data_IF_892978411401
#
_entry.id   IF_892978411401
#
_cell.length_a   1.000
_cell.length_b   1.000
_cell.length_c   1.000
_cell.angle_alpha   90.00
_cell.angle_beta   90.00
_cell.angle_gamma   90.00
#
_symmetry.space_group_name_H-M   'P 1'
#
loop_
_entity.id
_entity.type
_entity.pdbx_description
1 polymer ?
#
# COMPACT_ATOMS: atom_id res chain seq x y z
N UNK A 1 18.72 -2.65 -19.92
CA UNK A 1 17.67 -1.73 -20.35
C UNK A 1 17.01 -1.50 -19.25
N UNK A 2 17.08 0.04 -19.45
CA UNK A 2 15.83 0.71 -18.78
C UNK A 2 16.01 2.18 -19.28
N UNK A 3 15.84 3.22 -19.87
CA UNK A 3 16.15 3.72 -20.95
C UNK A 3 14.71 5.19 -20.34
N UNK A 4 14.45 5.09 -19.47
CA UNK A 4 12.67 5.44 -19.00
C UNK A 4 12.81 7.29 -18.06
N UNK A 5 14.18 7.16 -17.43
CA UNK A 5 14.44 8.62 -16.98
C UNK A 5 14.64 9.95 -17.56
N UNK A 6 15.09 9.62 -18.77
CA UNK A 6 15.88 10.73 -18.99
C UNK A 6 15.07 12.12 -19.91
N UNK A 7 13.89 11.97 -19.86
CA UNK A 7 12.69 13.02 -20.36
C UNK A 7 11.47 13.21 -18.91
N UNK A 8 11.38 12.72 -17.90
CA UNK A 8 10.61 13.16 -16.97
C UNK A 8 11.07 14.07 -16.17
N UNK A 9 9.95 15.14 -16.41
CA UNK A 9 10.54 16.70 -15.61
C UNK A 9 10.40 16.44 -14.35
N UNK A 10 11.14 17.08 -13.47
CA UNK A 10 11.28 17.38 -12.02
C UNK A 10 9.67 17.04 -10.97
N UNK A 11 9.04 17.61 -11.54
CA UNK A 11 7.09 17.03 -10.64
C UNK A 11 7.02 15.55 -11.09
N UNK A 12 7.30 15.47 -12.19
CA UNK A 12 6.97 13.72 -13.18
C UNK A 12 7.36 12.90 -11.82
N UNK A 13 9.26 12.95 -11.64
CA UNK A 13 9.83 12.15 -10.96
C UNK A 13 9.39 12.33 -9.71
N UNK A 14 9.20 13.16 -8.78
CA UNK A 14 8.20 13.82 -7.40
C UNK A 14 7.69 12.80 -7.31
N UNK A 15 6.38 12.47 -8.38
CA UNK A 15 5.01 12.57 -8.39
C UNK A 15 5.42 10.45 -8.26
N UNK A 16 6.01 10.09 -9.33
CA UNK A 16 6.24 8.91 -9.61
C UNK A 16 6.87 8.30 -7.88
N UNK A 17 7.85 8.67 -7.55
CA UNK A 17 8.66 8.26 -6.35
C UNK A 17 7.81 8.17 -5.09
N UNK A 18 6.99 9.01 -5.15
CA UNK A 18 5.81 9.55 -4.18
C UNK A 18 4.66 8.05 -4.29
N UNK A 19 4.34 7.75 -5.47
CA UNK A 19 3.46 6.55 -5.29
C UNK A 19 4.11 5.20 -4.95
N UNK A 20 5.49 5.42 -5.57
CA UNK A 20 6.05 4.02 -5.43
C UNK A 20 6.75 3.66 -4.36
N UNK A 21 6.67 4.85 -2.75
CA UNK A 21 6.86 4.87 -1.66
C UNK A 21 5.67 4.36 -1.26
N UNK A 22 4.35 4.86 -1.73
CA UNK A 22 3.14 4.37 -1.22
C UNK A 22 2.53 2.96 -1.73
N UNK A 23 2.92 2.26 -3.10
CA UNK A 23 2.66 1.64 -3.20
C UNK A 23 3.42 0.14 -2.49
N UNK A 24 4.56 0.44 -2.32
CA UNK A 24 5.75 0.05 -0.92
C UNK A 24 5.21 -0.55 -0.04
N UNK A 25 4.75 0.55 0.52
CA UNK A 25 4.10 0.58 1.85
C UNK A 25 3.01 -0.34 1.91
N UNK A 26 2.03 -0.57 0.78
CA UNK A 26 0.67 -1.37 1.10
C UNK A 26 0.93 -2.76 0.97
N UNK A 27 2.21 -3.00 -0.16
CA UNK A 27 2.45 -4.50 -0.09
C UNK A 27 3.13 -4.94 1.16
N UNK A 28 3.71 -4.50 1.99
CA UNK A 28 4.26 -4.66 3.51
C UNK A 28 3.54 -5.73 4.12
N UNK A 29 2.99 -6.55 3.41
CA UNK A 29 2.65 -7.84 4.77
C UNK A 29 2.79 -7.71 5.86
N UNK A 30 3.93 -7.91 6.43
CA UNK A 30 4.74 -7.71 7.95
C UNK A 30 4.31 -6.41 8.51
N UNK A 31 4.15 -5.33 8.03
CA UNK A 31 3.78 -4.29 8.83
C UNK A 31 2.50 -4.25 9.35
N UNK A 32 1.83 -4.85 8.01
CA UNK A 32 -0.02 -4.80 7.71
C UNK A 32 -0.32 -6.16 9.00
N UNK A 33 0.21 -6.80 9.13
CA UNK A 33 0.00 -8.02 9.99
C UNK A 33 0.35 -7.15 11.75
N UNK A 34 1.71 -6.86 12.31
CA UNK A 34 1.63 -6.58 13.16
C UNK A 34 1.55 -5.03 13.69
N UNK A 35 0.75 -4.46 13.24
CA UNK A 35 0.87 -2.72 13.41
C UNK A 35 -0.31 -2.16 12.43
N UNK A 36 -1.80 -3.27 12.30
CA UNK A 36 -2.30 -2.48 11.36
C UNK A 36 -3.13 -1.28 11.29
N UNK A 37 -2.99 -0.72 12.15
CA UNK A 37 -3.93 0.69 13.09
C UNK A 37 -2.55 1.51 12.23
N UNK A 38 -1.04 1.60 12.52
CA UNK A 38 -0.59 2.55 12.51
C UNK A 38 -0.07 1.98 10.69
N UNK A 39 -0.06 1.31 10.04
CA UNK A 39 -0.04 0.90 8.71
C UNK A 39 -1.09 1.65 7.78
N UNK A 40 -2.14 1.19 8.52
CA UNK A 40 -3.62 2.15 8.24
C UNK A 40 -2.82 3.92 7.95
N UNK A 41 -2.60 4.41 8.84
CA UNK A 41 -2.45 5.67 9.28
C UNK A 41 -1.42 6.52 8.72
N UNK A 42 0.00 5.78 8.14
CA UNK A 42 1.34 5.77 7.19
C UNK A 42 0.54 5.69 5.91
N UNK A 43 -0.37 5.25 5.52
CA UNK A 43 -0.77 4.87 4.02
C UNK A 43 -1.73 6.08 3.90
N UNK A 44 -2.34 6.86 4.80
CA UNK A 44 -3.40 7.46 4.34
C UNK A 44 -2.01 9.36 4.68
N UNK A 45 -1.79 9.44 5.77
CA UNK A 45 -0.56 10.03 5.52
C UNK A 45 0.13 10.46 4.53
N UNK A 46 0.62 9.82 4.04
CA UNK A 46 1.77 9.63 2.64
C UNK A 46 0.92 10.20 1.47
N UNK A 47 -0.59 9.97 1.12
CA UNK A 47 -1.55 10.09 0.06
C UNK A 47 -1.67 11.63 0.17
N UNK A 48 -2.34 11.90 1.62
CA UNK A 48 -2.65 13.52 2.15
C UNK A 48 -1.60 14.37 1.81
N UNK A 49 0.24 13.84 1.90
CA UNK A 49 1.49 14.39 1.51
C UNK A 49 1.33 14.95 0.52
N UNK A 50 0.92 13.64 -0.65
CA UNK A 50 1.38 13.61 -2.39
C UNK A 50 -0.20 14.50 -2.51
N UNK A 51 -1.05 14.44 -2.24
CA UNK A 51 -2.38 15.74 -2.19
C UNK A 51 -1.97 17.08 -2.26
N UNK A 52 -1.24 17.19 -0.97
CA UNK A 52 -0.95 18.90 -0.17
C UNK A 52 0.42 19.66 -1.44
N UNK A 53 1.00 17.89 -1.79
CA UNK A 53 2.12 18.78 -2.71
C UNK A 53 1.89 19.10 -4.15
N UNK A 54 0.76 18.74 -4.06
CA UNK A 54 0.03 18.56 -5.87
C UNK A 54 0.45 17.87 -6.64
N UNK A 55 1.17 16.35 -6.33
CA UNK A 55 1.95 15.74 -6.87
C UNK A 55 0.55 14.59 -7.83
N UNK A 56 -0.61 14.32 -7.22
CA UNK A 56 -1.51 13.54 -6.98
C UNK A 56 -2.90 14.28 -7.55
N UNK A 57 -4.12 13.94 -8.67
CA UNK A 57 -5.09 14.51 -8.27
C UNK A 57 -6.55 14.38 -7.21
N UNK A 58 -7.10 14.95 -6.94
CA UNK A 58 -8.05 14.30 -5.48
C UNK A 58 -9.02 13.07 -6.02
N UNK A 59 -8.83 13.15 -7.67
CA UNK A 59 -9.66 11.47 -7.42
C UNK A 59 -8.66 10.46 -7.81
N UNK A 60 -7.30 10.29 -7.73
CA UNK A 60 -5.93 9.34 -7.34
C UNK A 60 -6.04 9.40 -5.71
N UNK A 61 -5.85 10.76 -4.88
CA UNK A 61 -5.64 10.44 -3.47
C UNK A 61 -7.21 10.00 -2.94
N UNK A 62 -7.97 9.82 -3.26
CA UNK A 62 -9.16 9.33 -3.07
C UNK A 62 -9.32 7.55 -3.26
N UNK A 63 -8.69 7.40 -4.55
CA UNK A 63 -8.70 5.98 -4.87
C UNK A 63 -7.53 4.94 -4.29
N UNK A 64 -6.65 6.13 -3.68
CA UNK A 64 -5.52 5.85 -2.74
C UNK A 64 -5.58 5.22 -1.65
N UNK A 65 -6.83 5.93 -1.02
CA UNK A 65 -7.27 5.93 0.29
C UNK A 65 -8.22 4.77 0.56
N UNK A 66 -9.36 4.49 -0.71
CA UNK A 66 -10.11 2.48 -0.46
C UNK A 66 -9.01 1.95 -1.13
N UNK A 67 -8.35 1.69 -1.11
CA UNK A 67 -7.41 0.35 -1.73
C UNK A 67 -6.36 0.67 -0.22
N UNK A 68 -5.96 1.54 0.68
CA UNK A 68 -5.71 1.59 2.22
C UNK A 68 -6.45 0.66 2.92
N UNK A 69 -7.60 1.51 2.89
CA UNK A 69 -8.76 0.75 3.81
C UNK A 69 -8.99 -0.36 3.44
N UNK A 70 -9.08 -1.06 2.03
CA UNK A 70 -9.47 -2.72 2.20
C UNK A 70 -8.19 -3.09 2.36
N UNK A 71 -7.23 -2.84 2.22
CA UNK A 71 -5.79 -3.58 2.83
C UNK A 71 -6.42 -3.62 4.43
N UNK A 72 -6.58 -2.53 4.83
CA UNK A 72 -6.92 -2.80 6.32
C UNK A 72 -7.79 -3.20 7.00
N UNK A 73 -8.99 -3.57 5.93
CA UNK A 73 -9.96 -4.36 6.45
C UNK A 73 -9.86 -5.96 6.18
N UNK A 74 -8.96 -5.85 5.10
CA UNK A 74 -8.49 -7.82 4.91
C UNK A 74 -7.27 -7.76 5.80
N UNK A 75 -6.63 -7.20 6.67
CA UNK A 75 -5.70 -7.22 7.88
C UNK A 75 -6.61 -7.75 9.29
N UNK A 76 -7.72 -6.73 9.10
CA UNK A 76 -8.56 -7.19 10.29
C UNK A 76 -9.16 -8.43 10.55
N UNK A 77 -9.61 -8.59 9.51
CA UNK A 77 -10.42 -9.82 9.14
C UNK A 77 -9.40 -11.37 9.03
N UNK A 78 -8.15 -11.06 9.17
CA UNK A 78 -7.08 -12.09 9.63
C UNK A 78 -7.36 -12.70 8.21
N UNK A 79 -7.84 -11.82 6.95
CA UNK A 79 -7.80 -13.20 5.89
C UNK A 79 -6.09 -13.01 5.16
N UNK A 80 -5.11 -12.43 5.86
CA UNK A 80 -3.57 -12.54 6.06
C UNK A 80 -2.94 -13.40 6.68
N UNK A 81 -3.88 -13.97 7.90
CA UNK A 81 -3.51 -14.88 8.45
C UNK A 81 -3.20 -16.62 7.05
N UNK A 82 -2.45 -17.28 6.69
CA UNK A 82 -2.46 -18.27 6.33
C UNK A 82 -3.21 -19.36 7.12
N UNK A 83 -4.56 -19.72 6.98
CA UNK A 83 -5.03 -21.01 7.74
C UNK A 83 -4.25 -22.33 7.75
N UNK A 84 -3.19 -22.62 8.51
CA UNK A 84 -3.29 -23.82 8.35
C UNK A 84 -4.03 -24.95 9.04
N UNK A 85 -5.21 -24.94 8.06
CA UNK A 85 -5.56 -26.29 7.96
C UNK A 85 -4.33 -27.21 8.01
N UNK A 86 -4.63 -28.10 9.45
CA UNK A 86 -3.79 -29.60 9.51
C UNK A 86 -4.22 -30.46 8.16
N UNK A 87 -3.51 -30.58 7.71
CA UNK A 87 -3.75 -32.00 6.69
C UNK A 87 -4.31 -32.61 7.38
N UNK A 88 -5.52 -33.40 7.33
CA UNK A 88 -6.03 -34.08 8.03
C UNK A 88 -4.80 -35.23 8.34
N UNK A 89 -4.70 -35.82 9.61
CA UNK A 89 -3.86 -36.76 10.43
C UNK A 89 -4.47 -37.71 9.45
N UNK A 90 -3.62 -38.65 8.54
CA UNK A 90 -4.24 -40.20 8.12
C UNK A 90 -3.95 -40.63 8.74
N UNK A 91 -4.40 -41.32 9.93
CA UNK A 91 -4.27 -42.25 11.09
C UNK A 91 -5.59 -43.06 10.61
N UNK A 92 -5.16 -44.17 10.08
CA UNK A 92 -5.67 -45.29 10.38
C UNK A 92 -7.27 -45.62 8.93
#
# INVERSE_FOLDING_TARGET
MRVFDASLTLPEQERLQGLVAWYRLLEDRLLRMECPDDYHAELARRADEMDRLGLISFREWRHLRVEAHRAYLDAVAGRDYPCSVPSQASWM
#
